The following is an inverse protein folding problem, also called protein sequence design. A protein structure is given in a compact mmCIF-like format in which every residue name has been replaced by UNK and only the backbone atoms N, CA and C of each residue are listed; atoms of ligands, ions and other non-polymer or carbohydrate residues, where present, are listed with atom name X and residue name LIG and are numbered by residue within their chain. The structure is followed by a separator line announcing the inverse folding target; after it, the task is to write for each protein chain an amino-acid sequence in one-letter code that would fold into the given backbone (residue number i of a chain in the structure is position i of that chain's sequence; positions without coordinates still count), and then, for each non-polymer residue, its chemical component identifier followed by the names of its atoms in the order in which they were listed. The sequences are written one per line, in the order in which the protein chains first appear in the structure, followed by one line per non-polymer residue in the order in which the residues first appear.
data_IF_536589844617
#
_entry.id   IF_536589844617
#
_cell.length_a   1.000
_cell.length_b   1.000
_cell.length_c   1.000
_cell.angle_alpha   90.00
_cell.angle_beta   90.00
_cell.angle_gamma   90.00
#
_symmetry.space_group_name_H-M   'P 1'
#
loop_
_entity.id
_entity.type
_entity.pdbx_description
1 polymer ?
#
# COMPACT_ATOMS: atom_id res chain seq x y z
N UNK A 1 -33.71 21.97 -51.22
CA UNK A 1 -32.37 22.28 -50.74
C UNK A 1 -31.26 22.32 -51.50
N UNK A 2 -30.78 23.72 -51.41
CA UNK A 2 -29.18 24.03 -52.30
C UNK A 2 -28.31 23.04 -52.29
N UNK A 3 -27.68 23.02 -53.91
CA UNK A 3 -26.60 22.25 -53.95
C UNK A 3 -24.97 22.29 -52.95
N UNK A 4 -24.91 23.18 -52.83
CA UNK A 4 -24.16 24.09 -51.48
C UNK A 4 -24.49 23.59 -50.21
N UNK A 5 -25.66 23.72 -49.56
CA UNK A 5 -25.84 22.92 -48.38
C UNK A 5 -25.72 21.38 -48.51
N UNK A 6 -26.12 20.59 -49.10
CA UNK A 6 -25.80 19.35 -49.31
C UNK A 6 -24.42 19.19 -49.05
N UNK A 7 -23.54 20.04 -50.31
CA UNK A 7 -22.26 19.70 -50.39
C UNK A 7 -21.64 19.74 -48.80
N UNK A 8 -21.81 20.68 -47.91
CA UNK A 8 -21.33 20.96 -46.98
C UNK A 8 -21.71 20.09 -44.88
N UNK A 9 -22.89 19.39 -45.76
CA UNK A 9 -24.17 18.34 -44.99
C UNK A 9 -23.08 17.18 -44.87
N UNK A 10 -22.63 17.15 -46.42
CA UNK A 10 -21.33 15.88 -46.45
C UNK A 10 -20.29 15.66 -45.47
N UNK A 11 -19.73 16.95 -45.81
CA UNK A 11 -18.57 17.62 -45.58
C UNK A 11 -19.16 17.17 -43.55
N UNK A 12 -19.30 18.09 -43.39
CA UNK A 12 -19.73 17.85 -42.03
C UNK A 12 -19.57 16.47 -41.12
N UNK A 13 -20.61 15.77 -42.28
CA UNK A 13 -20.79 14.23 -41.58
C UNK A 13 -19.82 13.81 -41.93
N UNK A 14 -19.01 13.90 -42.33
CA UNK A 14 -17.62 12.82 -42.90
C UNK A 14 -16.61 13.53 -41.75
N UNK A 15 -16.54 14.29 -41.34
CA UNK A 15 -15.48 15.00 -40.34
C UNK A 15 -15.56 15.04 -38.98
N UNK A 16 -17.29 14.59 -38.69
CA UNK A 16 -17.42 14.23 -37.51
C UNK A 16 -17.24 12.73 -37.24
N UNK A 17 -17.53 12.09 -38.45
CA UNK A 17 -17.64 11.00 -38.18
C UNK A 17 -16.17 10.35 -38.37
N UNK A 18 -14.86 11.05 -38.78
CA UNK A 18 -13.14 11.05 -38.38
C UNK A 18 -13.04 10.80 -36.86
N UNK A 19 -13.69 11.86 -36.51
CA UNK A 19 -12.99 12.59 -35.48
C UNK A 19 -13.73 11.39 -34.21
N UNK A 20 -15.03 10.86 -34.42
CA UNK A 20 -15.74 9.81 -33.27
C UNK A 20 -14.73 8.75 -33.73
N UNK A 21 -14.20 8.08 -35.19
CA UNK A 21 -13.43 6.88 -35.38
C UNK A 21 -12.32 7.08 -34.60
N UNK A 22 -11.43 7.98 -35.30
CA UNK A 22 -10.16 8.29 -34.51
C UNK A 22 -10.23 8.38 -32.55
N UNK A 23 -10.87 8.92 -32.03
CA UNK A 23 -11.60 8.84 -30.65
C UNK A 23 -11.87 7.67 -30.41
N UNK A 24 -12.60 6.92 -30.85
CA UNK A 24 -12.94 5.74 -30.28
C UNK A 24 -11.47 4.23 -30.34
N UNK A 25 -10.60 4.61 -31.65
CA UNK A 25 -9.96 3.65 -31.99
C UNK A 25 -8.53 3.95 -31.34
N UNK A 26 -8.24 5.00 -30.93
CA UNK A 26 -7.31 5.81 -29.60
C UNK A 26 -6.89 5.09 -28.70
N UNK A 27 -8.59 4.51 -27.91
CA UNK A 27 -8.98 4.57 -26.34
C UNK A 27 -9.28 2.91 -26.21
N UNK A 28 -9.51 2.23 -27.70
CA UNK A 28 -9.58 0.70 -27.64
C UNK A 28 -7.62 0.53 -27.79
N UNK A 29 -7.37 1.09 -28.81
CA UNK A 29 -5.84 0.55 -28.41
C UNK A 29 -4.83 1.09 -26.99
N UNK A 30 -5.53 2.15 -26.12
CA UNK A 30 -5.12 2.06 -25.06
C UNK A 30 -5.40 1.19 -23.72
N UNK A 31 -6.95 0.87 -23.97
CA UNK A 31 -6.76 -0.09 -23.43
C UNK A 31 -6.30 -1.88 -23.71
N UNK A 32 -6.28 -2.31 -24.51
CA UNK A 32 -5.82 -3.48 -25.00
C UNK A 32 -4.37 -3.34 -24.66
N UNK A 33 -3.80 -2.17 -24.23
CA UNK A 33 -2.09 -2.03 -23.90
C UNK A 33 -1.81 -2.76 -22.60
N UNK A 34 -3.22 -2.68 -21.50
CA UNK A 34 -3.31 -2.57 -20.17
C UNK A 34 -2.79 -4.59 -20.02
N UNK A 35 -1.94 -4.98 -19.45
CA UNK A 35 -1.96 -6.67 -18.99
C UNK A 35 -2.90 -6.55 -18.25
N UNK A 36 -3.91 -7.96 -18.01
CA UNK A 36 -4.99 -8.58 -16.95
C UNK A 36 -4.58 -8.33 -15.47
N UNK A 37 -4.79 -7.53 -14.82
CA UNK A 37 -4.59 -7.58 -13.94
C UNK A 37 -5.19 -8.74 -13.14
N UNK A 38 -4.09 -9.86 -12.18
CA UNK A 38 -4.72 -10.63 -11.50
C UNK A 38 -5.58 -10.20 -10.37
N UNK A 39 -6.80 -10.40 -11.02
CA UNK A 39 -8.19 -10.64 -10.34
C UNK A 39 -8.36 -11.57 -9.38
N UNK A 40 -7.56 -11.30 -8.27
CA UNK A 40 -7.64 -13.07 -7.34
C UNK A 40 -9.65 -13.28 -7.13
N UNK A 41 -9.91 -14.29 -8.19
CA UNK A 41 -11.16 -15.20 -7.89
C UNK A 41 -10.92 -15.61 -6.76
N UNK A 42 -10.75 -15.08 -5.50
CA UNK A 42 -11.36 -15.78 -4.13
C UNK A 42 -12.23 -15.14 -3.65
N UNK A 43 -13.35 -15.19 -3.42
CA UNK A 43 -14.05 -14.51 -2.28
C UNK A 43 -13.74 -14.78 -0.67
N UNK A 44 -14.15 -13.57 0.36
CA UNK A 44 -13.58 -13.23 1.40
C UNK A 44 -13.98 -13.77 2.37
N UNK A 45 -14.35 -15.05 2.29
CA UNK A 45 -15.11 -16.32 3.27
C UNK A 45 -14.22 -17.27 2.78
N UNK A 46 -14.05 -17.73 1.23
CA UNK A 46 -12.44 -18.59 0.99
C UNK A 46 -11.46 -18.30 1.69
N UNK A 47 -10.98 -16.86 1.58
CA UNK A 47 -9.61 -16.41 2.08
C UNK A 47 -9.82 -16.87 3.67
N UNK A 48 -10.65 -16.63 4.35
CA UNK A 48 -10.41 -16.58 5.42
C UNK A 48 -10.70 -17.80 6.08
N UNK A 49 -11.63 -18.19 5.24
CA UNK A 49 -11.55 -20.08 5.41
C UNK A 49 -9.60 -20.50 5.11
N UNK A 50 -9.51 -20.41 4.39
CA UNK A 50 -7.78 -20.50 3.78
C UNK A 50 -6.94 -20.53 4.85
N UNK A 51 -7.15 -18.88 5.68
CA UNK A 51 -6.12 -18.69 6.90
C UNK A 51 -6.18 -18.82 8.20
N UNK A 52 -7.41 -19.66 8.54
CA UNK A 52 -7.99 -20.49 9.29
C UNK A 52 -7.62 -21.72 9.40
N UNK A 53 -7.44 -22.42 8.07
CA UNK A 53 -7.17 -24.09 8.18
C UNK A 53 -5.33 -23.60 8.28
N UNK A 54 -4.51 -22.60 7.52
CA UNK A 54 -3.49 -22.58 7.79
C UNK A 54 -2.79 -22.56 9.43
N UNK A 55 -3.88 -21.33 9.79
CA UNK A 55 -3.47 -21.24 11.35
C UNK A 55 -3.54 -22.21 12.46
N UNK A 56 -4.71 -23.25 11.85
CA UNK A 56 -4.92 -24.78 12.75
C UNK A 56 -3.75 -25.38 12.39
N UNK A 57 -3.45 -25.52 11.27
CA UNK A 57 -1.92 -26.50 10.80
C UNK A 57 -0.83 -26.38 11.88
N UNK A 58 -0.33 -24.74 11.74
CA UNK A 58 0.72 -24.51 12.31
C UNK A 58 0.62 -24.22 13.55
N UNK A 59 -0.31 -24.07 14.33
CA UNK A 59 -0.45 -24.71 15.68
C UNK A 59 -0.54 -26.23 16.02
N UNK A 60 -1.33 -26.77 15.41
CA UNK A 60 -1.06 -28.36 15.12
C UNK A 60 0.42 -28.97 15.18
N UNK A 61 1.47 -27.97 14.86
CA UNK A 61 2.74 -28.13 14.34
C UNK A 61 3.69 -27.70 15.57
N UNK A 62 3.07 -27.32 16.56
CA UNK A 62 3.88 -26.56 17.85
C UNK A 62 4.74 -24.97 16.78
N UNK A 63 3.87 -24.65 15.88
CA UNK A 63 4.86 -23.52 15.02
C UNK A 63 4.20 -21.99 15.81
N UNK A 64 3.19 -22.02 15.78
CA UNK A 64 2.44 -20.79 16.73
C UNK A 64 2.98 -20.95 18.38
N UNK A 65 3.25 -19.49 18.59
CA UNK A 65 3.18 -19.43 20.23
C UNK A 65 2.38 -19.67 20.70
N UNK A 66 2.88 -20.68 22.15
CA UNK A 66 1.92 -20.58 23.24
C UNK A 66 0.89 -19.29 23.91
N UNK A 67 1.46 -17.84 23.02
CA UNK A 67 1.12 -16.77 23.65
C UNK A 67 0.78 -15.75 22.85
N UNK A 68 -0.41 -15.18 22.00
CA UNK A 68 -0.52 -14.10 20.85
C UNK A 68 0.44 -13.15 21.54
N UNK A 69 1.43 -12.88 20.81
CA UNK A 69 2.04 -10.89 20.54
C UNK A 69 0.91 -9.87 21.21
N UNK A 70 -0.27 -10.43 21.17
CA UNK A 70 -1.17 -9.09 21.43
C UNK A 70 -1.27 -9.43 23.21
N UNK A 71 -0.24 -9.90 23.55
CA UNK A 71 -0.01 -9.38 25.44
C UNK A 71 -0.36 -7.82 25.55
N UNK A 72 -1.24 -7.51 25.79
CA UNK A 72 -1.56 -5.64 25.92
C UNK A 72 -0.43 -5.28 26.89
N UNK A 73 0.95 -4.14 26.26
CA UNK A 73 1.82 -3.74 26.73
C UNK A 73 1.70 -3.56 28.15
N UNK A 74 2.15 -3.76 29.37
CA UNK A 74 1.50 -3.81 30.60
C UNK A 74 3.12 -2.91 31.47
N UNK A 75 3.48 -1.65 30.28
CA UNK A 75 4.61 -0.77 30.76
C UNK A 75 4.25 -0.33 31.90
N UNK A 76 4.59 -0.91 33.17
CA UNK A 76 4.83 -0.08 34.70
C UNK A 76 6.06 0.35 34.80
N UNK A 77 6.47 0.84 34.19
CA UNK A 77 7.89 2.23 33.83
C UNK A 77 8.07 2.77 32.18
N UNK A 78 7.62 4.02 32.28
CA UNK A 78 7.73 4.90 30.89
C UNK A 78 9.17 4.57 30.56
N UNK A 79 9.31 4.39 29.02
CA UNK A 79 10.64 4.53 28.68
C UNK A 79 10.59 5.37 27.84
N UNK A 80 11.06 6.72 27.65
CA UNK A 80 11.47 7.62 26.85
C UNK A 80 12.27 7.57 25.91
N UNK A 81 12.13 7.15 24.92
CA UNK A 81 13.22 6.95 23.67
C UNK A 81 13.57 8.73 23.04
N UNK A 82 14.40 8.85 22.56
CA UNK A 82 14.59 9.74 21.69
C UNK A 82 14.90 9.30 20.22
N UNK A 83 14.51 10.54 19.48
CA UNK A 83 14.08 9.83 18.10
C UNK A 83 15.45 9.72 17.52
N UNK A 84 16.42 10.06 17.64
CA UNK A 84 17.73 10.77 17.08
C UNK A 84 18.43 9.20 17.13
N UNK A 85 17.90 9.28 19.33
CA UNK A 85 18.83 7.44 19.82
C UNK A 85 18.61 6.48 19.44
N UNK A 86 16.85 6.07 18.39
CA UNK A 86 16.10 4.96 18.41
C UNK A 86 16.34 4.90 16.77
N UNK A 87 17.47 6.04 16.01
CA UNK A 87 17.86 6.04 14.59
C UNK A 87 19.40 5.42 15.13
N UNK A 88 19.58 6.16 15.57
CA UNK A 88 21.01 5.56 15.86
C UNK A 88 21.23 4.26 15.92
N UNK A 89 20.15 3.31 16.89
CA UNK A 89 20.30 1.99 17.05
C UNK A 89 19.80 0.94 16.12
N UNK A 90 18.89 1.46 15.18
CA UNK A 90 18.43 0.98 14.20
C UNK A 90 19.45 1.02 13.01
N UNK A 91 20.37 1.62 12.67
CA UNK A 91 21.52 1.67 11.71
C UNK A 91 22.73 0.92 12.47
N UNK A 92 23.31 0.58 13.86
CA UNK A 92 24.32 -0.26 14.62
C UNK A 92 23.28 -1.21 13.94
N UNK A 93 21.87 -1.76 14.30
CA UNK A 93 21.24 -3.01 14.49
C UNK A 93 21.54 -3.76 13.25
N UNK A 94 21.00 -2.64 12.28
CA UNK A 94 21.08 -3.61 10.40
C UNK A 94 22.65 -3.94 10.00
N UNK A 95 23.49 -2.86 10.64
CA UNK A 95 24.85 -3.06 10.22
C UNK A 95 25.31 -4.55 10.54
N UNK A 96 25.02 -4.56 11.40
CA UNK A 96 25.24 -6.20 12.27
C UNK A 96 24.90 -7.41 11.89
N UNK A 97 23.50 -7.12 10.99
CA UNK A 97 22.91 -8.25 10.22
C UNK A 97 23.26 -8.16 9.09
N UNK A 98 24.03 -7.35 8.59
CA UNK A 98 24.54 -7.65 7.01
C UNK A 98 23.26 -6.90 6.20
N UNK A 99 22.60 -6.33 6.65
CA UNK A 99 21.12 -5.35 6.11
C UNK A 99 21.91 -4.40 5.46
N UNK A 100 22.43 -3.90 4.26
CA UNK A 100 22.33 -2.62 3.63
C UNK A 100 21.32 -1.67 3.89
N UNK A 101 21.54 -0.27 4.18
CA UNK A 101 20.43 0.59 4.14
C UNK A 101 21.32 1.79 3.21
N UNK A 102 20.84 2.05 1.97
CA UNK A 102 20.86 2.87 1.04
C UNK A 102 21.04 4.20 1.26
N UNK A 103 20.10 4.69 2.07
CA UNK A 103 20.47 5.65 2.80
C UNK A 103 19.95 5.65 4.13
N UNK A 104 21.13 6.36 5.08
CA UNK A 104 20.11 7.00 6.08
C UNK A 104 19.03 7.53 6.40
N UNK A 105 18.58 8.18 5.64
CA UNK A 105 17.38 9.00 5.63
C UNK A 105 16.09 7.67 5.49
N UNK A 106 16.22 6.81 5.12
CA UNK A 106 14.85 5.45 4.91
C UNK A 106 14.44 5.33 5.95
N UNK A 107 16.09 5.29 6.94
CA UNK A 107 15.61 4.48 8.25
C UNK A 107 14.89 5.61 9.25
N UNK A 108 15.09 7.26 8.79
CA UNK A 108 14.57 8.28 9.59
C UNK A 108 12.55 7.77 9.68
N UNK A 109 12.31 7.72 7.96
CA UNK A 109 11.33 7.44 7.58
C UNK A 109 10.72 6.64 8.10
N UNK A 110 11.62 5.52 8.17
CA UNK A 110 11.03 4.28 8.99
C UNK A 110 10.15 4.39 10.58
N UNK A 111 11.62 4.89 10.86
CA UNK A 111 11.53 5.38 12.47
C UNK A 111 9.81 6.19 12.51
N UNK A 112 9.90 7.40 11.75
CA UNK A 112 8.82 8.38 11.46
C UNK A 112 7.76 7.89 11.49
N UNK A 113 7.33 6.97 10.68
CA UNK A 113 6.06 6.38 10.53
C UNK A 113 5.30 5.37 11.13
N UNK A 114 6.96 4.54 12.16
CA UNK A 114 6.50 3.43 13.08
C UNK A 114 5.85 4.19 14.41
N UNK A 115 6.60 5.53 14.66
CA UNK A 115 6.12 6.25 15.80
C UNK A 115 4.68 7.21 15.35
N UNK A 116 4.60 7.44 14.16
CA UNK A 116 2.92 8.10 13.66
C UNK A 116 2.06 6.98 14.11
N UNK A 117 2.26 5.28 13.55
CA UNK A 117 1.60 4.24 14.14
C UNK A 117 1.25 4.34 15.27
N UNK A 118 2.43 4.32 16.11
CA UNK A 118 1.76 4.29 17.57
C UNK A 118 1.20 5.46 18.28
N UNK A 119 1.66 6.73 17.43
CA UNK A 119 0.77 7.30 18.56
C UNK A 119 -1.01 7.47 17.67
N UNK A 120 -1.18 7.30 16.68
CA UNK A 120 -2.65 6.73 16.02
C UNK A 120 -3.11 5.33 16.86
N UNK A 121 -2.17 4.70 17.31
CA UNK A 121 -3.10 3.72 18.75
C UNK A 121 -3.32 3.95 19.76
N UNK A 122 -2.41 4.81 19.85
CA UNK A 122 -2.58 5.58 21.62
C UNK A 122 -1.20 4.69 22.10
N UNK A 123 -0.10 4.31 21.59
CA UNK A 123 0.59 3.28 22.36
C UNK A 123 1.87 4.24 22.62
N UNK A 124 1.60 5.98 22.17
CA UNK A 124 2.74 7.13 23.07
C UNK A 124 2.07 7.68 24.07
N UNK A 125 3.34 8.31 24.83
CA UNK A 125 2.69 9.47 25.87
C UNK A 125 3.08 10.52 25.31
N UNK A 126 2.32 11.80 25.99
CA UNK A 126 3.11 12.96 25.75
C UNK A 126 4.65 13.36 25.14
N UNK A 127 4.77 13.89 24.79
CA UNK A 127 6.43 14.29 24.66
C UNK A 127 6.95 14.86 25.80
N UNK A 128 8.18 14.64 26.13
CA UNK A 128 8.84 14.60 27.86
C UNK A 128 9.06 16.11 27.48
N UNK A 129 9.11 16.67 26.59
CA UNK A 129 9.14 18.59 26.36
C UNK A 129 7.81 18.88 26.49
N UNK A 130 6.95 18.39 26.80
CA UNK A 130 5.18 18.94 26.88
C UNK A 130 4.97 18.95 28.46
N UNK A 131 5.70 18.80 29.38
CA UNK A 131 5.84 18.72 30.81
C UNK A 131 6.36 19.74 31.60
#
# INVERSE_FOLDING_TARGET
MSGITVLFAVIAALAVFAIAAGTVGREARRLDAVAPRVVYQIEQDEVENLLREHLNWMASKGLQPEKPVDQVQNISEPVVVDEDTLTAHLLARAAARGIEVIDDVDIVHVVEAHLAYFAAIGAVGPHAESV
#
